data_IF_895400735719
#
_entry.id   IF_895400735719
#
_cell.length_a   1.000
_cell.length_b   1.000
_cell.length_c   1.000
_cell.angle_alpha   90.00
_cell.angle_beta   90.00
_cell.angle_gamma   90.00
#
_symmetry.space_group_name_H-M   'P 1'
#
loop_
_entity.id
_entity.type
_entity.pdbx_description
1 polymer ?
#
# COMPACT_ATOMS: atom_id res chain seq x y z
N UNK A 1 -8.02 11.84 27.08
CA UNK A 1 -8.96 10.16 26.25
C UNK A 1 -8.29 9.35 26.56
N UNK A 2 -8.93 8.76 27.92
CA UNK A 2 -7.95 7.50 28.43
C UNK A 2 -8.24 5.91 27.82
N UNK A 3 -7.32 5.08 28.25
CA UNK A 3 -7.46 3.97 27.07
C UNK A 3 -8.59 3.27 27.12
N UNK A 4 -9.23 3.31 27.93
CA UNK A 4 -10.64 2.81 28.59
C UNK A 4 -11.75 3.59 27.45
N UNK A 5 -11.69 4.93 26.84
CA UNK A 5 -12.82 5.42 25.67
C UNK A 5 -12.01 4.71 24.93
N UNK A 6 -11.28 3.98 24.21
CA UNK A 6 -10.65 3.29 22.96
C UNK A 6 -11.36 2.33 22.36
N UNK A 7 -12.10 1.45 23.55
CA UNK A 7 -12.77 0.38 23.04
C UNK A 7 -14.37 0.29 22.93
N UNK A 8 -14.28 0.41 21.69
CA UNK A 8 -15.48 0.41 20.89
C UNK A 8 -16.13 -1.02 21.31
N UNK A 9 -17.71 -0.87 21.58
CA UNK A 9 -18.42 -2.20 22.15
C UNK A 9 -18.07 -3.65 21.53
N UNK A 10 -17.32 -4.08 22.32
CA UNK A 10 -16.80 -6.07 22.24
C UNK A 10 -18.31 -6.51 22.66
N UNK A 11 -19.03 -6.74 21.27
CA UNK A 11 -20.29 -7.87 21.62
C UNK A 11 -19.80 -9.16 22.32
N UNK A 12 -20.63 -8.84 23.65
CA UNK A 12 -20.58 -10.20 24.72
C UNK A 12 -20.53 -11.20 24.46
N UNK A 13 -19.89 -12.04 24.07
CA UNK A 13 -20.21 -13.90 23.60
C UNK A 13 -19.28 -14.28 22.52
N UNK A 14 -18.57 -13.37 21.76
CA UNK A 14 -17.69 -13.56 20.50
C UNK A 14 -16.92 -14.45 20.92
N UNK A 15 -16.39 -16.18 21.33
CA UNK A 15 -15.45 -16.56 21.58
C UNK A 15 -14.01 -16.49 20.23
N UNK A 16 -12.84 -15.48 20.50
CA UNK A 16 -12.30 -15.73 19.53
C UNK A 16 -11.47 -16.89 19.66
N UNK A 17 -12.01 -17.37 18.32
CA UNK A 17 -11.49 -19.02 17.92
C UNK A 17 -9.99 -18.58 17.54
N UNK A 18 -9.05 -19.46 18.42
CA UNK A 18 -7.47 -19.23 18.44
C UNK A 18 -6.84 -19.88 17.49
N UNK A 19 -7.61 -21.04 16.81
CA UNK A 19 -7.02 -21.86 15.34
C UNK A 19 -8.36 -22.07 14.72
N UNK A 20 -7.86 -22.07 13.44
CA UNK A 20 -9.12 -22.80 12.77
C UNK A 20 -9.13 -24.70 13.04
N UNK A 21 -10.60 -24.83 12.59
CA UNK A 21 -10.35 -26.09 12.29
C UNK A 21 -9.28 -26.82 11.71
N UNK A 22 -9.93 -28.34 11.79
CA UNK A 22 -8.47 -29.18 11.35
C UNK A 22 -8.35 -29.05 10.02
N UNK A 23 -9.70 -29.38 9.39
CA UNK A 23 -10.27 -29.08 7.74
C UNK A 23 -9.58 -28.06 6.88
N UNK A 24 -10.10 -27.25 7.87
CA UNK A 24 -9.53 -25.71 7.22
C UNK A 24 -7.66 -25.55 6.92
N UNK A 25 -7.36 -25.82 8.66
CA UNK A 25 -5.92 -25.60 9.01
C UNK A 25 -5.20 -26.70 7.81
N UNK A 26 -5.48 -27.99 7.72
CA UNK A 26 -5.04 -28.70 6.27
C UNK A 26 -5.07 -28.19 4.98
N UNK A 27 -6.11 -27.65 4.84
CA UNK A 27 -5.87 -27.14 3.26
C UNK A 27 -5.12 -25.83 3.27
N UNK A 28 -5.44 -24.98 4.31
CA UNK A 28 -4.31 -23.69 4.86
C UNK A 28 -2.83 -24.17 4.58
N UNK A 29 -2.49 -25.14 5.18
CA UNK A 29 -0.97 -25.99 5.32
C UNK A 29 -0.45 -26.11 3.80
N UNK A 30 -1.15 -26.72 3.41
CA UNK A 30 -0.93 -27.31 1.97
C UNK A 30 -0.79 -26.06 0.99
N UNK A 31 -1.50 -25.09 0.59
CA UNK A 31 -1.54 -23.94 0.39
C UNK A 31 -0.04 -22.98 0.60
N UNK A 32 0.22 -23.25 2.58
CA UNK A 32 1.32 -22.42 2.58
C UNK A 32 2.54 -22.85 2.18
N UNK A 33 2.61 -24.85 1.83
CA UNK A 33 3.90 -25.47 1.50
C UNK A 33 3.82 -24.90 0.32
N UNK A 34 3.00 -24.37 -0.90
CA UNK A 34 3.23 -24.08 -2.07
C UNK A 34 4.08 -22.48 -2.16
N UNK A 35 3.22 -22.02 -1.42
CA UNK A 35 3.90 -20.12 -1.44
C UNK A 35 5.41 -20.22 -0.83
N UNK A 36 5.50 -21.21 0.61
CA UNK A 36 7.04 -21.52 0.97
C UNK A 36 8.23 -21.99 0.08
N UNK A 37 7.37 -22.69 -0.57
CA UNK A 37 8.61 -23.51 -1.83
C UNK A 37 9.24 -22.18 -2.82
N UNK A 38 8.25 -21.25 -2.85
CA UNK A 38 8.81 -20.08 -3.85
C UNK A 38 10.13 -18.99 -3.69
N UNK A 39 10.53 -19.37 -2.44
CA UNK A 39 11.23 -18.77 -1.71
C UNK A 39 12.71 -19.25 -1.30
N UNK A 40 13.73 -19.02 -1.60
CA UNK A 40 15.33 -19.74 -0.83
C UNK A 40 15.05 -19.78 0.60
N UNK A 41 14.36 -18.49 0.92
CA UNK A 41 13.82 -18.52 2.62
C UNK A 41 12.60 -18.44 3.23
N UNK A 42 11.77 -19.15 3.90
CA UNK A 42 10.53 -19.41 4.09
C UNK A 42 10.30 -18.07 4.70
N UNK A 43 10.89 -17.66 5.61
CA UNK A 43 10.14 -16.33 6.25
C UNK A 43 9.63 -15.33 5.29
N UNK A 44 10.27 -14.98 4.06
CA UNK A 44 10.14 -14.37 3.24
C UNK A 44 8.38 -14.36 1.94
N UNK A 45 8.37 -15.82 2.61
CA UNK A 45 6.68 -16.01 2.60
C UNK A 45 5.30 -15.73 2.83
N UNK A 46 6.15 -15.00 4.42
CA UNK A 46 5.10 -14.03 5.38
C UNK A 46 3.91 -13.22 4.53
N UNK A 47 4.42 -12.59 3.73
CA UNK A 47 3.42 -11.50 3.14
C UNK A 47 2.32 -12.11 1.75
N UNK A 48 2.71 -13.18 1.54
CA UNK A 48 1.45 -14.01 0.91
C UNK A 48 0.24 -14.67 1.97
N UNK A 49 1.63 -15.46 2.76
CA UNK A 49 0.56 -16.20 4.22
C UNK A 49 0.06 -14.77 4.36
N UNK A 50 -0.08 -13.79 4.67
CA UNK A 50 -1.14 -12.32 5.71
C UNK A 50 -2.35 -12.98 4.44
N UNK A 51 -1.78 -12.86 2.97
CA UNK A 51 -3.03 -12.42 2.41
C UNK A 51 -3.91 -13.92 2.09
N UNK A 52 -3.32 -15.43 2.29
CA UNK A 52 -4.23 -16.66 2.24
C UNK A 52 -4.13 -16.42 3.21
N UNK A 53 -4.09 -16.10 4.90
CA UNK A 53 -5.37 -15.82 5.86
C UNK A 53 -6.28 -14.88 5.41
N UNK A 54 -6.47 -13.76 5.00
CA UNK A 54 -7.25 -12.81 4.70
C UNK A 54 -8.19 -13.40 3.44
N UNK A 55 -8.16 -14.60 2.72
CA UNK A 55 -8.97 -15.27 1.77
C UNK A 55 -9.42 -15.92 2.78
N UNK A 56 -8.96 -16.78 3.81
CA UNK A 56 -9.94 -17.28 4.63
C UNK A 56 -10.88 -16.20 5.24
N UNK A 57 -10.25 -15.57 6.13
CA UNK A 57 -11.34 -15.13 7.08
C UNK A 57 -11.80 -13.65 6.75
N UNK A 58 -11.54 -13.31 5.61
CA UNK A 58 -11.64 -11.74 5.15
C UNK A 58 -10.66 -10.46 5.78
N UNK A 59 -9.98 -10.85 6.64
CA UNK A 59 -8.79 -10.08 7.28
C UNK A 59 -8.18 -10.70 8.15
N UNK A 60 -6.62 -9.94 8.18
CA UNK A 60 -5.38 -10.80 9.16
C UNK A 60 -6.25 -10.76 10.67
N UNK A 61 -7.14 -12.34 10.51
CA UNK A 61 -7.53 -12.86 12.40
C UNK A 61 -6.15 -13.11 12.85
N UNK A 62 -6.53 -13.13 15.00
CA UNK A 62 -5.64 -13.69 15.69
C UNK A 62 -5.19 -15.31 15.38
N UNK A 63 -6.23 -15.76 14.41
CA UNK A 63 -5.91 -17.31 14.38
C UNK A 63 -5.28 -17.19 13.25
N UNK A 64 -5.57 -16.74 12.32
CA UNK A 64 -4.46 -16.34 11.17
C UNK A 64 -2.92 -15.82 11.20
N UNK A 65 -2.90 -14.98 12.19
CA UNK A 65 -1.58 -14.59 12.77
C UNK A 65 -0.90 -15.75 13.49
N UNK A 66 -1.25 -16.57 14.36
CA UNK A 66 -0.99 -17.38 15.29
C UNK A 66 -0.55 -18.80 14.03
N UNK A 67 -1.27 -18.77 12.95
CA UNK A 67 -1.28 -20.21 11.25
C UNK A 67 0.07 -19.68 11.28
N UNK A 68 -0.09 -18.19 10.51
CA UNK A 68 1.62 -17.80 10.22
C UNK A 68 2.86 -17.57 10.83
N UNK A 69 2.69 -17.67 12.45
CA UNK A 69 3.39 -17.77 13.24
C UNK A 69 3.81 -18.79 13.15
N UNK A 70 3.23 -20.02 13.41
CA UNK A 70 3.57 -21.42 13.36
C UNK A 70 4.90 -22.12 11.87
N UNK A 71 4.00 -22.14 10.41
CA UNK A 71 4.08 -22.11 9.43
C UNK A 71 5.47 -21.67 8.89
N UNK A 72 5.83 -20.60 9.83
CA UNK A 72 7.60 -19.78 9.78
C UNK A 72 7.70 -19.84 10.84
N UNK A 73 7.45 -20.78 12.00
CA UNK A 73 8.52 -20.66 12.96
C UNK A 73 8.84 -19.24 13.40
N UNK A 74 7.87 -18.04 13.92
CA UNK A 74 8.24 -16.75 14.12
C UNK A 74 7.28 -16.81 14.88
N UNK A 75 7.54 -15.58 16.16
CA UNK A 75 6.18 -15.41 17.05
C UNK A 75 5.52 -14.79 16.23
N UNK A 76 4.40 -14.41 17.15
CA UNK A 76 3.01 -14.03 16.55
C UNK A 76 3.17 -12.50 16.92
N UNK A 77 3.86 -11.54 17.74
CA UNK A 77 4.11 -10.37 17.56
C UNK A 77 5.51 -10.43 16.50
N UNK A 78 6.35 -10.93 15.81
CA UNK A 78 6.60 -10.76 14.81
C UNK A 78 5.60 -10.55 13.55
N UNK A 79 4.57 -11.30 13.17
CA UNK A 79 3.50 -11.41 12.26
C UNK A 79 2.67 -10.43 12.76
N UNK A 80 2.65 -10.32 13.81
CA UNK A 80 1.82 -8.67 14.08
C UNK A 80 2.25 -7.36 13.48
N UNK A 81 3.51 -7.72 13.73
CA UNK A 81 4.04 -6.31 13.24
C UNK A 81 4.25 -6.03 11.70
N UNK A 82 4.66 -6.74 11.48
CA UNK A 82 4.22 -6.86 9.70
C UNK A 82 2.93 -6.63 8.90
N UNK A 83 1.79 -7.53 9.81
CA UNK A 83 0.22 -7.31 9.43
C UNK A 83 -0.39 -5.21 10.08
N UNK A 84 0.47 -4.69 10.80
CA UNK A 84 0.11 -3.74 11.05
C UNK A 84 1.18 -2.36 10.21
N UNK A 85 2.03 -3.06 9.48
CA UNK A 85 2.96 -2.11 9.00
C UNK A 85 2.51 -2.11 7.18
N UNK A 86 1.87 -2.78 6.78
CA UNK A 86 1.32 -2.92 5.31
C UNK A 86 -0.17 -2.58 5.77
N UNK A 87 -0.66 -1.44 5.09
CA UNK A 87 -2.38 -1.46 5.09
C UNK A 87 -2.93 -2.27 4.02
N UNK A 88 -2.24 -3.12 3.25
CA UNK A 88 -3.06 -3.81 2.49
C UNK A 88 -4.11 -5.20 3.52
N UNK A 89 -3.16 -5.02 4.83
CA UNK A 89 -3.85 -6.42 5.51
C UNK A 89 -4.57 -5.57 6.54
N UNK A 90 -5.76 -6.48 6.49
CA UNK A 90 -6.68 -5.60 7.01
C UNK A 90 -6.90 -6.63 8.70
N UNK A 91 -7.23 -5.70 9.75
CA UNK A 91 -6.84 -5.95 11.00
C UNK A 91 -8.25 -6.09 11.44
N UNK A 92 -9.33 -6.01 11.24
CA UNK A 92 -10.42 -6.10 11.83
C UNK A 92 -11.40 -6.51 10.36
N UNK A 93 -12.89 -7.24 10.55
CA UNK A 93 -13.79 -7.07 9.25
C UNK A 93 -13.33 -6.62 8.20
N UNK A 94 -13.46 -6.89 7.33
CA UNK A 94 -13.82 -6.36 5.67
C UNK A 94 -14.83 -6.60 5.11
N UNK A 95 -15.36 -6.11 4.20
CA UNK A 95 -16.51 -5.76 3.19
C UNK A 95 -16.24 -6.78 2.12
N UNK A 96 -16.83 -7.33 1.44
CA UNK A 96 -16.82 -8.30 0.53
C UNK A 96 -16.34 -7.17 -0.85
N UNK A 97 -16.39 -6.36 -0.59
CA UNK A 97 -15.60 -5.08 -1.80
C UNK A 97 -14.65 -3.69 -0.67
N UNK A 98 -13.52 -4.01 -0.81
CA UNK A 98 -12.64 -3.09 -0.19
C UNK A 98 -13.28 -1.60 -1.46
N UNK A 99 -13.49 -0.43 -1.51
CA UNK A 99 -13.58 0.76 -1.97
C UNK A 99 -12.86 1.63 -1.72
N UNK A 100 -11.73 1.92 -2.09
CA UNK A 100 -10.97 3.30 -2.17
C UNK A 100 -10.94 4.37 -2.98
N UNK A 101 -11.22 5.76 -2.57
CA UNK A 101 -10.73 6.59 -2.97
C UNK A 101 -9.40 6.92 -3.23
N UNK A 102 -8.85 7.59 -4.23
CA UNK A 102 -7.49 8.43 -4.19
C UNK A 102 -7.77 9.59 -3.98
N UNK A 103 -7.17 9.99 -2.83
CA UNK A 103 -7.32 12.08 -2.62
C UNK A 103 -5.88 12.38 -2.82
N UNK A 104 -4.99 11.76 -3.09
CA UNK A 104 -3.85 12.71 -2.67
C UNK A 104 -3.87 13.34 -4.38
N UNK A 105 -2.77 14.22 -4.19
CA UNK A 105 -2.36 15.44 -5.09
C UNK A 105 -3.57 15.72 -6.57
N UNK A 106 -2.76 14.90 -7.66
CA UNK A 106 -3.97 15.12 -8.55
C UNK A 106 -5.45 14.36 -8.73
N UNK A 107 -5.68 13.50 -8.17
CA UNK A 107 -6.92 12.84 -8.03
C UNK A 107 -7.66 14.08 -7.14
N UNK A 108 -7.30 14.27 -6.16
CA UNK A 108 -7.80 15.66 -5.33
C UNK A 108 -8.25 16.76 -6.28
N UNK A 109 -7.25 17.23 -6.82
CA UNK A 109 -7.37 18.62 -7.85
C UNK A 109 -8.52 17.96 -8.89
N UNK A 110 -8.63 16.51 -9.19
CA UNK A 110 -9.39 16.07 -10.56
C UNK A 110 -10.64 15.87 -9.87
N UNK A 111 -10.78 15.78 -8.19
CA UNK A 111 -12.09 15.67 -7.73
C UNK A 111 -12.49 14.31 -6.94
N UNK A 112 -11.30 14.00 -6.75
CA UNK A 112 -11.12 12.91 -5.74
C UNK A 112 -11.76 12.98 -4.17
N UNK A 113 -11.50 14.22 -3.53
CA UNK A 113 -12.10 14.70 -2.70
C UNK A 113 -13.52 14.62 -2.32
N UNK A 114 -14.30 14.87 -3.73
CA UNK A 114 -15.53 15.45 -3.99
C UNK A 114 -15.83 13.85 -3.79
N UNK A 115 -15.85 12.73 -4.59
CA UNK A 115 -16.02 11.94 -4.50
C UNK A 115 -15.83 10.92 -3.05
N UNK A 116 -14.81 11.44 -2.27
CA UNK A 116 -14.96 10.77 -1.18
C UNK A 116 -15.69 11.02 -0.37
N UNK A 117 -16.22 12.55 -0.09
CA UNK A 117 -17.08 12.98 0.42
C UNK A 117 -18.46 12.77 0.27
N UNK A 118 -18.73 12.23 -0.85
CA UNK A 118 -19.96 11.35 -1.83
C UNK A 118 -20.10 10.30 -1.33
N UNK A 119 -18.94 9.55 -1.51
CA UNK A 119 -19.44 7.74 -1.00
C UNK A 119 -19.39 8.07 0.83
N UNK A 120 -18.36 8.85 1.26
CA UNK A 120 -18.62 8.61 2.88
C UNK A 120 -20.45 8.78 3.16
N UNK A 121 -20.69 10.26 3.02
CA UNK A 121 -22.11 10.61 3.08
C UNK A 121 -23.38 9.59 2.82
N UNK A 122 -22.87 9.01 1.63
CA UNK A 122 -24.16 7.95 1.21
C UNK A 122 -23.89 7.04 1.82
N UNK A 123 -22.71 5.98 2.55
CA UNK A 123 -22.68 4.91 3.00
C UNK A 123 -22.62 5.19 4.63
N UNK A 124 -22.48 5.96 5.23
CA UNK A 124 -22.75 6.61 6.25
C UNK A 124 -21.39 5.75 6.99
N UNK A 125 -20.60 5.67 6.35
CA UNK A 125 -19.27 5.16 6.97
C UNK A 125 -18.12 5.98 6.60
N UNK A 126 -16.64 5.90 7.42
CA UNK A 126 -15.82 6.85 7.46
C UNK A 126 -14.68 5.81 6.60
N UNK A 127 -12.92 6.19 7.10
CA UNK A 127 -12.06 5.59 6.27
C UNK A 127 -12.15 4.52 7.09
N UNK A 128 -11.45 3.31 6.55
CA UNK A 128 -11.48 1.80 7.18
C UNK A 128 -13.06 1.60 7.92
N UNK A 129 -13.61 2.02 7.61
CA UNK A 129 -14.86 1.15 8.20
C UNK A 129 -15.83 0.77 7.37
N UNK A 130 -17.01 -0.51 7.66
CA UNK A 130 -17.41 -1.20 6.61
C UNK A 130 -19.11 -0.67 7.02
N UNK A 131 -20.08 -0.89 5.85
CA UNK A 131 -21.16 -0.57 5.85
C UNK A 131 -22.16 -1.74 7.20
N UNK A 132 -22.85 -1.22 7.55
CA UNK A 132 -23.75 -2.35 8.51
C UNK A 132 -24.38 -4.11 7.55
N UNK A 133 -24.41 -3.91 6.40
CA UNK A 133 -24.49 -5.06 5.47
C UNK A 133 -23.70 -5.81 5.06
N UNK A 134 -22.06 -5.36 5.98
CA UNK A 134 -20.92 -5.82 5.39
C UNK A 134 -20.84 -5.97 4.02
N UNK A 135 -21.00 -5.46 2.84
CA UNK A 135 -20.53 -5.49 1.70
C UNK A 135 -19.62 -4.91 1.35
N UNK A 136 -19.62 -3.35 2.08
CA UNK A 136 -18.79 -2.26 0.87
C UNK A 136 -17.61 -1.94 2.62
N UNK A 137 -16.25 -1.75 1.93
CA UNK A 137 -15.27 -1.25 3.41
C UNK A 137 -14.75 0.03 2.50
N UNK A 138 -14.86 1.20 2.99
CA UNK A 138 -14.88 2.50 2.17
C UNK A 138 -13.56 2.69 2.66
N UNK A 139 -12.53 2.96 1.83
CA UNK A 139 -11.28 3.49 2.18
C UNK A 139 -10.69 5.24 1.24
N UNK A 140 -10.25 6.07 2.13
CA UNK A 140 -9.55 7.34 1.87
C UNK A 140 -7.84 6.63 1.54
N UNK A 141 -7.71 6.19 -0.12
CA UNK A 141 -6.05 5.59 -0.32
C UNK A 141 -5.32 6.48 -0.89
N UNK A 142 -3.66 6.63 -0.70
CA UNK A 142 -2.76 7.28 -1.63
C UNK A 142 -2.40 7.16 -2.66
N UNK A 143 -1.87 7.82 -3.39
CA UNK A 143 -1.71 7.53 -4.68
C UNK A 143 -1.43 5.85 -5.51
N UNK A 144 -2.01 5.55 -6.12
CA UNK A 144 -1.90 4.09 -6.76
C UNK A 144 -1.37 4.27 -8.15
N UNK A 145 -0.27 5.30 -8.33
CA UNK A 145 0.08 5.14 -10.02
C UNK A 145 -0.91 5.48 -10.96
N UNK A 146 -1.65 5.51 -11.11
CA UNK A 146 -2.71 5.81 -11.98
C UNK A 146 -3.29 7.06 -12.77
N UNK A 147 -2.45 8.09 -12.25
CA UNK A 147 -2.56 9.62 -12.14
C UNK A 147 -2.77 10.10 -14.05
N UNK A 148 -2.72 9.20 -14.79
CA UNK A 148 -3.21 9.36 -15.93
C UNK A 148 -4.44 9.21 -16.84
N UNK A 149 -5.26 8.71 -15.60
CA UNK A 149 -6.86 8.29 -15.76
C UNK A 149 -7.18 9.13 -14.37
N UNK A 150 -6.86 10.38 -13.91
CA UNK A 150 -7.30 10.71 -12.67
C UNK A 150 -9.13 11.24 -12.64
N UNK A 151 -9.60 11.44 -12.04
CA UNK A 151 -9.81 10.66 -10.41
C UNK A 151 -9.78 8.89 -10.57
N UNK A 152 -9.47 8.46 -9.37
CA UNK A 152 -9.31 6.94 -9.44
C UNK A 152 -9.99 6.43 -8.17
N UNK A 153 -10.88 5.24 -8.40
CA UNK A 153 -11.11 4.67 -7.61
C UNK A 153 -10.62 3.12 -7.48
N UNK A 154 -10.67 2.47 -6.59
CA UNK A 154 -9.93 1.30 -6.58
C UNK A 154 -11.44 0.25 -5.43
N UNK A 155 -11.96 -0.93 -6.52
CA UNK A 155 -12.50 -1.84 -5.73
C UNK A 155 -11.53 -3.25 -5.92
N UNK A 156 -11.08 -3.57 -4.67
CA UNK A 156 -10.21 -4.94 -4.38
C UNK A 156 -9.50 -4.80 -5.63
N UNK A 157 -8.17 -3.97 -5.44
CA UNK A 157 -7.02 -4.17 -6.31
C UNK A 157 -7.78 -3.95 -7.91
N UNK A 158 -9.15 -3.53 -8.26
CA UNK A 158 -9.87 -3.51 -9.91
C UNK A 158 -9.67 -1.67 -9.94
N UNK A 159 -9.37 -1.31 -11.00
CA UNK A 159 -8.95 0.32 -11.40
C UNK A 159 -10.75 1.04 -12.05
N UNK A 160 -11.14 1.66 -11.59
CA UNK A 160 -12.22 2.85 -11.84
C UNK A 160 -11.88 3.85 -12.26
N UNK A 161 -11.39 3.95 -13.45
CA UNK A 161 -10.65 5.49 -13.85
C UNK A 161 -11.60 6.03 -14.27
N UNK A 162 -11.27 7.63 -14.52
CA UNK A 162 -12.42 8.91 -14.50
C UNK A 162 -13.31 9.26 -13.77
N UNK A 163 -13.26 8.50 -12.69
CA UNK A 163 -14.47 8.76 -11.92
C UNK A 163 -15.20 10.13 -11.51
N UNK A 164 -16.22 9.86 -11.08
CA UNK A 164 -17.28 11.32 -10.86
C UNK A 164 -17.55 11.10 -9.75
N UNK A 165 -18.85 11.79 -8.46
CA UNK A 165 -19.23 11.28 -7.53
C UNK A 165 -20.41 10.33 -8.00
N UNK A 166 -21.22 10.49 -9.05
CA UNK A 166 -22.37 10.33 -9.37
C UNK A 166 -21.88 8.68 -10.13
N UNK A 167 -20.94 8.34 -10.67
CA UNK A 167 -20.56 6.95 -10.90
C UNK A 167 -19.91 6.31 -10.29
N UNK A 168 -19.46 6.90 -9.54
CA UNK A 168 -18.53 6.09 -8.08
C UNK A 168 -19.23 5.48 -7.10
N UNK A 169 -20.98 6.35 -6.91
CA UNK A 169 -21.76 6.03 -6.47
C UNK A 169 -23.33 4.64 -6.71
N UNK A 170 -23.07 4.88 -8.46
CA UNK A 170 -23.49 3.26 -9.41
C UNK A 170 -22.65 2.66 -9.05
N UNK A 171 -21.27 2.55 -9.09
CA UNK A 171 -20.66 1.19 -8.94
C UNK A 171 -20.81 0.61 -7.50
N UNK A 172 -20.76 1.69 -6.05
CA UNK A 172 -21.17 1.06 -5.13
C UNK A 172 -22.56 0.71 -4.81
N UNK A 173 -23.60 0.62 -5.53
CA UNK A 173 -25.05 0.47 -5.43
C UNK A 173 -25.14 -0.70 -6.22
N UNK A 174 -24.84 -0.82 -7.36
CA UNK A 174 -24.12 -1.97 -8.27
C UNK A 174 -24.18 -3.00 -7.54
N UNK A 175 -22.14 -2.98 -6.57
CA UNK A 175 -21.67 -3.86 -5.79
C UNK A 175 -23.12 -4.51 -4.44
N UNK A 176 -23.22 -3.58 -3.82
CA UNK A 176 -24.49 -3.98 -2.86
C UNK A 176 -25.37 -4.80 -3.16
N UNK A 177 -26.12 -4.41 -4.95
CA UNK A 177 -26.87 -5.27 -5.05
C UNK A 177 -26.54 -6.53 -5.41
N UNK A 178 -25.64 -7.10 -5.37
CA UNK A 178 -24.92 -8.10 -5.80
C UNK A 178 -24.67 -8.36 -7.52
N UNK A 179 -24.86 -7.06 -8.13
CA UNK A 179 -24.83 -6.86 -9.66
C UNK A 179 -23.24 -6.83 -10.30
N UNK A 180 -22.85 -7.59 -10.87
CA UNK A 180 -21.62 -7.73 -11.35
C UNK A 180 -21.09 -6.48 -12.16
N UNK A 181 -20.09 -6.02 -11.63
CA UNK A 181 -19.39 -4.81 -11.99
C UNK A 181 -17.79 -4.85 -12.66
N UNK A 182 -17.89 -4.17 -13.95
CA UNK A 182 -16.40 -4.47 -14.55
C UNK A 182 -15.65 -3.53 -14.11
N UNK A 183 -14.49 -3.52 -13.51
CA UNK A 183 -13.64 -2.12 -14.16
C UNK A 183 -13.17 -1.36 -15.08
N UNK A 184 -12.33 -0.47 -15.37
CA UNK A 184 -12.13 0.14 -16.61
C UNK A 184 -10.87 -0.74 -17.32
N UNK A 185 -10.84 -0.97 -16.67
CA UNK A 185 -9.33 -1.90 -16.99
C UNK A 185 -8.99 -3.20 -16.47
N UNK A 186 -8.63 -4.16 -17.02
CA UNK A 186 -8.44 -5.65 -15.83
C UNK A 186 -9.67 -6.15 -16.63
N UNK A 187 -10.08 -7.25 -15.27
CA UNK A 187 -10.83 -8.31 -15.80
C UNK A 187 -12.71 -8.49 -15.93
N UNK A 188 -13.82 -9.18 -16.60
CA UNK A 188 -14.52 -8.67 -17.12
C UNK A 188 -15.82 -8.66 -15.73
N UNK A 189 -14.51 -8.65 -14.76
CA UNK A 189 -15.93 -8.25 -13.34
C UNK A 189 -14.95 -8.34 -12.06
N UNK A 190 -15.07 -7.44 -11.25
CA UNK A 190 -14.38 -7.59 -9.84
C UNK A 190 -15.17 -8.68 -9.38
N UNK A 191 -13.87 -9.52 -8.19
CA UNK A 191 -14.16 -10.28 -7.31
C UNK A 191 -14.09 -10.07 -6.11
N UNK A 192 -14.51 -10.60 -4.91
CA UNK A 192 -14.51 -10.21 -3.98
C UNK A 192 -13.31 -10.13 -2.82
N UNK A 193 -13.23 -9.20 -1.81
CA UNK A 193 -12.20 -9.28 -0.97
C UNK A 193 -11.38 -10.77 -0.45
N UNK A 194 -11.82 -11.97 -0.72
CA UNK A 194 -11.32 -13.08 -0.31
C UNK A 194 -10.86 -13.50 -1.02
N UNK A 195 -11.65 -13.82 -2.45
CA UNK A 195 -11.07 -14.00 -3.93
C UNK A 195 -9.69 -13.54 -4.02
N UNK A 196 -10.14 -12.11 -4.46
CA UNK A 196 -8.85 -11.36 -4.42
C UNK A 196 -7.47 -11.43 -3.29
N UNK A 197 -7.40 -11.61 -1.92
CA UNK A 197 -6.60 -12.36 -1.36
C UNK A 197 -6.28 -13.55 -1.49
N UNK A 198 -6.39 -13.82 -2.22
CA UNK A 198 -6.26 -15.34 -2.36
C UNK A 198 -5.54 -15.18 -3.97
N UNK A 199 -5.87 -14.21 -4.34
CA UNK A 199 -4.87 -14.34 -6.03
C UNK A 199 -3.34 -13.55 -5.42
N UNK A 200 -3.70 -12.90 -4.73
CA UNK A 200 -2.39 -11.65 -3.90
C UNK A 200 -1.79 -12.87 -3.12
N UNK A 201 -2.10 -14.01 -2.57
CA UNK A 201 -1.29 -15.01 -2.15
C UNK A 201 -0.84 -15.81 -2.89
N UNK A 202 -1.11 -15.32 -4.05
CA UNK A 202 -0.04 -16.00 -5.71
C UNK A 202 -1.10 -17.26 -5.98
N UNK A 203 -2.02 -17.39 -5.86
CA UNK A 203 -3.11 -18.68 -6.70
C UNK A 203 -4.12 -17.61 -7.39
N UNK A 204 -3.44 -17.95 -8.96
CA UNK A 204 -4.57 -17.45 -10.23
C UNK A 204 -5.35 -17.54 -10.14
N UNK A 205 -6.45 -16.99 -10.33
CA UNK A 205 -8.01 -17.14 -11.14
C UNK A 205 -8.26 -17.80 -12.35
N UNK A 206 -6.77 -17.35 -13.30
CA UNK A 206 -6.62 -17.37 -14.67
C UNK A 206 -7.28 -16.18 -15.23
N UNK A 207 -7.38 -15.01 -14.70
CA UNK A 207 -8.23 -13.87 -15.48
C UNK A 207 -6.96 -12.45 -15.46
N UNK A 208 -5.58 -12.99 -15.25
CA UNK A 208 -4.81 -11.92 -15.27
C UNK A 208 -4.69 -11.23 -16.75
N UNK A 209 -4.78 -11.80 -17.97
CA UNK A 209 -4.89 -11.45 -19.38
C UNK A 209 -5.94 -11.38 -19.82
N UNK A 210 -7.08 -11.18 -18.93
CA UNK A 210 -8.36 -10.43 -19.15
C UNK A 210 -8.49 -8.76 -19.76
N UNK A 211 -9.22 -7.96 -20.20
CA UNK A 211 -9.40 -6.66 -20.65
C UNK A 211 -7.97 -5.98 -21.14
N UNK A 212 -7.92 -4.89 -21.13
CA UNK A 212 -7.35 -3.95 -20.99
C UNK A 212 -5.97 -3.69 -20.30
N UNK A 213 -4.82 -4.19 -20.36
CA UNK A 213 -3.71 -3.93 -19.64
C UNK A 213 -3.06 -2.08 -19.47
N UNK A 214 -3.08 -1.63 -20.39
CA UNK A 214 -2.45 -0.28 -20.82
C UNK A 214 -3.17 0.27 -21.83
N UNK A 215 -3.89 1.24 -21.07
CA UNK A 215 -4.94 2.34 -22.26
C UNK A 215 -4.25 3.70 -23.12
N UNK A 216 -4.63 4.23 -23.79
CA UNK A 216 -4.65 5.03 -24.59
C UNK A 216 -3.44 6.36 -24.23
N UNK A 217 -3.84 7.06 -23.03
CA UNK A 217 -3.44 8.27 -22.09
C UNK A 217 -1.67 7.54 -21.62
N UNK A 218 -1.59 6.61 -21.17
CA UNK A 218 -0.91 5.78 -20.60
C UNK A 218 0.38 5.54 -21.79
N UNK A 219 0.06 5.17 -23.07
CA UNK A 219 0.42 4.78 -24.31
C UNK A 219 1.39 5.42 -25.15
N UNK A 220 0.33 7.13 -24.28
CA UNK A 220 0.53 8.64 -25.40
C UNK A 220 2.17 8.33 -25.61
N UNK A 221 3.23 8.46 -24.84
CA UNK A 221 3.97 8.92 -24.95
C UNK A 221 4.58 7.75 -25.83
N UNK A 222 4.80 6.54 -25.86
CA UNK A 222 5.36 5.06 -26.54
C UNK A 222 5.10 5.78 -28.08
N UNK A 223 3.69 6.14 -28.65
CA UNK A 223 2.81 6.64 -29.44
C UNK A 223 4.07 7.48 -30.62
N UNK A 224 4.07 8.56 -29.47
CA UNK A 224 4.76 9.56 -30.11
C UNK A 224 6.15 8.79 -30.66
N UNK A 225 6.84 8.64 -29.87
CA UNK A 225 8.26 7.93 -29.46
C UNK A 225 8.59 7.10 -31.04
N UNK A 226 7.19 6.46 -31.27
CA UNK A 226 7.26 5.65 -32.38
C UNK A 226 6.93 6.29 -33.39
N UNK A 227 6.01 7.14 -33.88
CA UNK A 227 6.14 8.42 -34.88
C UNK A 227 6.82 9.20 -35.03
N UNK A 228 7.75 9.49 -34.47
CA UNK A 228 8.97 10.60 -34.34
C UNK A 228 10.22 9.88 -34.34
N UNK A 229 10.47 8.27 -34.67
CA UNK A 229 11.52 7.77 -34.45
C UNK A 229 12.36 7.96 -33.39
N UNK A 230 12.03 8.63 -32.04
CA UNK A 230 13.09 8.90 -31.04
C UNK A 230 13.04 7.36 -30.34
N UNK A 231 14.41 7.01 -30.29
CA UNK A 231 15.04 6.00 -29.35
C UNK A 231 15.78 6.57 -28.35
N UNK A 232 15.80 5.70 -27.27
CA UNK A 232 16.88 6.20 -26.02
C UNK A 232 18.22 6.24 -26.54
N UNK A 233 18.80 7.13 -26.02
CA UNK A 233 20.76 7.30 -26.59
C UNK A 233 21.11 5.70 -25.73
N UNK A 234 22.16 5.16 -26.20
CA UNK A 234 22.73 4.32 -26.23
C UNK A 234 23.17 4.70 -24.53
N UNK A 235 23.41 3.70 -23.38
CA UNK A 235 24.22 4.01 -22.41
C UNK A 235 25.38 3.69 -22.85
N UNK A 236 26.76 4.68 -22.28
CA UNK A 236 27.87 4.51 -22.73
C UNK A 236 28.55 3.50 -21.92
N UNK A 237 29.85 3.11 -21.90
CA UNK A 237 30.46 1.54 -21.30
C UNK A 237 30.74 2.18 -19.95
N UNK A 238 30.92 3.20 -19.62
CA UNK A 238 31.01 4.34 -18.38
C UNK A 238 29.96 3.80 -17.41
N UNK A 239 28.27 3.81 -17.84
CA UNK A 239 27.01 3.46 -17.48
C UNK A 239 26.94 2.21 -17.26
N UNK A 240 27.06 1.32 -18.43
CA UNK A 240 26.99 -0.18 -18.03
C UNK A 240 27.75 -0.64 -17.06
N UNK A 241 29.37 -0.22 -17.46
CA UNK A 241 29.99 -0.77 -15.91
C UNK A 241 29.68 -0.44 -14.44
N UNK A 242 29.33 1.14 -14.69
CA UNK A 242 28.68 0.90 -13.44
C UNK A 242 27.65 0.62 -12.83
N UNK A 243 26.31 0.33 -13.85
CA UNK A 243 25.47 -0.52 -13.46
C UNK A 243 25.57 -1.63 -13.20
N UNK A 244 26.49 -2.53 -13.50
CA UNK A 244 27.08 -3.86 -13.50
C UNK A 244 27.97 -3.97 -11.94
N UNK A 245 28.60 -2.97 -11.73
CA UNK A 245 29.18 -2.93 -10.68
C UNK A 245 27.93 -2.52 -9.34
N UNK A 246 27.07 -2.25 -9.42
CA UNK A 246 25.99 -1.53 -8.90
C UNK A 246 25.24 -3.04 -8.44
N UNK A 247 24.67 -3.87 -9.29
CA UNK A 247 24.03 -4.71 -9.72
C UNK A 247 24.83 -5.67 -8.83
N UNK A 248 26.24 -5.98 -8.91
CA UNK A 248 27.06 -7.21 -7.48
C UNK A 248 26.99 -6.56 -6.85
N UNK A 249 27.31 -5.31 -6.13
CA UNK A 249 26.94 -4.94 -4.77
C UNK A 249 26.04 -5.68 -4.02
N UNK A 250 26.38 -6.38 -2.99
CA UNK A 250 25.01 -6.94 -2.23
C UNK A 250 24.33 -5.86 -1.50
N UNK A 251 22.64 -5.48 -1.60
CA UNK A 251 21.93 -4.58 -1.32
C UNK A 251 22.36 -4.39 0.13
N UNK A 252 22.63 -3.47 0.96
CA UNK A 252 22.99 -3.03 2.36
C UNK A 252 22.24 -3.53 3.45
N UNK A 253 21.97 -4.81 3.70
CA UNK A 253 21.24 -5.56 4.68
C UNK A 253 21.77 -7.11 4.74
N UNK A 254 22.82 -7.30 4.33
CA UNK A 254 23.34 -8.71 4.61
C UNK A 254 23.51 -8.78 6.37
N UNK A 255 22.80 -10.05 7.14
CA UNK A 255 23.12 -9.92 8.73
C UNK A 255 24.35 -10.38 8.71
N UNK A 256 25.02 -9.18 9.64
CA UNK A 256 26.80 -9.90 10.27
C UNK A 256 26.18 -11.23 11.02
N UNK A 257 26.98 -11.82 10.48
CA UNK A 257 26.73 -13.47 11.37
C UNK A 257 26.62 -12.88 12.78
N UNK A 258 25.87 -13.50 14.16
CA UNK A 258 26.07 -13.17 15.27
C UNK A 258 26.59 -13.47 15.91
N UNK A 259 28.39 -13.84 16.33
CA UNK A 259 29.08 -14.12 17.30
C UNK A 259 28.33 -14.23 18.57
N UNK A 260 28.98 -15.71 19.12
CA UNK A 260 29.01 -16.47 20.07
C UNK A 260 28.23 -15.70 21.45
N UNK A 261 27.35 -15.53 21.72
CA UNK A 261 27.55 -14.78 23.26
C UNK A 261 27.99 -15.52 24.22
N UNK A 262 29.78 -15.09 24.77
CA UNK A 262 29.84 -15.40 26.12
C UNK A 262 29.71 -14.61 27.12
N UNK A 263 28.93 -15.87 28.40
CA UNK A 263 28.33 -15.17 29.52
C UNK A 263 28.85 -14.38 30.44
N UNK A 264 28.08 -13.60 31.09
CA UNK A 264 28.05 -12.55 32.00
C UNK A 264 29.31 -12.32 33.05
N UNK A 265 29.26 -10.70 33.02
CA UNK A 265 30.10 -9.69 34.05
C UNK A 265 29.40 -8.60 34.39
N UNK A 266 28.97 -8.84 35.59
CA UNK A 266 28.47 -7.66 36.60
C UNK A 266 28.35 -5.94 35.97
N UNK A 267 27.26 -5.45 36.46
CA UNK A 267 26.80 -4.12 36.13
C UNK A 267 28.28 -3.23 37.13
N UNK A 268 28.04 -1.92 36.98
CA UNK A 268 27.92 -0.54 37.71
C UNK A 268 26.89 0.10 37.28
N UNK A 269 26.53 0.54 38.18
CA UNK A 269 25.74 2.25 38.01
C UNK A 269 26.74 3.18 38.15
N UNK A 270 26.04 3.93 37.40
CA UNK A 270 26.25 5.36 37.30
C UNK A 270 25.67 6.44 36.65
N UNK A 271 24.34 7.13 37.07
CA UNK A 271 24.03 8.63 36.63
C UNK A 271 24.64 9.45 34.88
N UNK A 272 23.29 9.56 34.22
CA UNK A 272 23.26 10.70 33.72
C UNK A 272 21.99 10.88 32.62
N UNK A 273 21.00 11.44 32.70
CA UNK A 273 19.95 11.99 32.32
C UNK A 273 20.26 12.83 31.05
N UNK A 274 20.05 12.78 30.07
CA UNK A 274 19.94 14.32 28.91
C UNK A 274 18.42 14.24 28.82
N UNK A 275 17.93 16.00 28.81
CA UNK A 275 16.78 16.49 28.87
C UNK A 275 16.40 15.92 26.99
N UNK A 276 14.96 16.02 27.22
CA UNK A 276 14.50 15.77 25.44
C UNK A 276 14.47 17.32 24.86
N UNK A 277 14.89 16.94 23.61
CA UNK A 277 14.73 18.09 22.78
C UNK A 277 13.47 18.01 22.14
N UNK A 278 12.73 19.33 22.51
CA UNK A 278 11.47 19.81 22.18
C UNK A 278 10.96 19.66 20.93
N UNK A 279 9.48 19.26 20.76
CA UNK A 279 8.69 18.85 19.66
C UNK A 279 8.45 19.91 19.03
N UNK A 280 8.96 20.40 17.96
CA UNK A 280 8.13 21.43 16.71
C UNK A 280 6.55 21.55 16.99
N UNK A 281 6.20 22.70 16.84
CA UNK A 281 4.60 22.73 16.45
C UNK A 281 4.20 22.77 15.08
N UNK A 282 3.06 22.57 14.49
CA UNK A 282 2.75 22.67 13.63
C UNK A 282 3.23 24.32 12.77
N UNK A 283 3.66 24.15 11.64
CA UNK A 283 3.42 25.30 10.95
C UNK A 283 4.56 26.33 10.64
N UNK A 284 5.76 26.02 11.18
CA UNK A 284 7.33 26.11 11.18
C UNK A 284 7.70 26.02 9.64
N UNK A 285 8.04 27.07 8.75
CA UNK A 285 8.03 27.07 7.95
C UNK A 285 9.87 26.16 7.11
N UNK A 286 9.45 24.82 6.32
CA UNK A 286 10.65 24.65 5.63
C UNK A 286 10.33 23.93 4.29
N UNK A 287 9.71 24.99 3.47
CA UNK A 287 9.21 24.81 2.00
C UNK A 287 10.11 24.10 1.45
N UNK A 288 10.18 23.03 0.57
CA UNK A 288 11.36 22.37 -0.23
C UNK A 288 11.76 23.33 -0.88
N UNK A 289 11.47 24.61 -1.21
CA UNK A 289 11.70 25.71 -2.33
C UNK A 289 13.05 26.60 -1.74
N UNK A 290 13.82 26.21 -0.53
CA UNK A 290 15.17 27.19 -0.38
C UNK A 290 15.96 26.48 0.33
N UNK A 291 16.40 25.17 -0.62
CA UNK A 291 17.40 24.43 0.00
C UNK A 291 18.56 25.29 -1.69
N UNK A 292 20.15 25.38 -0.72
CA UNK A 292 20.76 26.10 -2.09
C UNK A 292 21.22 24.57 -2.77
N UNK A 293 21.39 25.32 -4.61
CA UNK A 293 21.84 24.18 -5.57
C UNK A 293 22.77 23.72 -4.85
N UNK A 294 23.20 22.17 -5.32
CA UNK A 294 24.18 21.29 -4.89
C UNK A 294 25.35 21.12 -6.39
N UNK A 295 24.75 21.76 -7.01
CA UNK A 295 26.03 21.45 -8.56
C UNK A 295 25.64 22.89 -9.34
N UNK A 296 27.07 22.86 -9.77
CA UNK A 296 27.09 24.17 -10.85
C UNK A 296 26.37 24.21 -12.30
N UNK A 297 25.34 23.17 -12.26
CA UNK A 297 24.80 22.66 -13.95
C UNK A 297 23.21 23.12 -13.32
N UNK A 298 22.76 23.50 -11.98
CA UNK A 298 21.29 23.16 -12.28
C UNK A 298 21.04 24.69 -12.39
N UNK A 299 21.71 25.92 -12.87
CA UNK A 299 21.10 27.42 -13.16
C UNK A 299 20.82 28.05 -14.78
N UNK A 300 19.85 27.68 -15.13
CA UNK A 300 19.60 28.45 -16.29
C UNK A 300 19.85 29.95 -16.12
N UNK A 301 20.02 30.44 -17.47
CA UNK A 301 20.10 32.15 -17.07
C UNK A 301 19.18 32.83 -17.17
N UNK A 302 17.38 31.48 -17.14
CA UNK A 302 16.28 32.21 -17.17
C UNK A 302 16.41 32.39 -15.53
N UNK A 303 16.51 31.96 -14.40
CA UNK A 303 16.38 31.50 -13.19
C UNK A 303 17.10 33.17 -11.96
N UNK A 304 18.89 33.09 -13.06
CA UNK A 304 19.25 34.58 -13.07
C UNK A 304 18.59 35.97 -13.28
N UNK A 305 17.95 35.96 -14.21
CA UNK A 305 17.24 36.75 -14.31
C UNK A 305 15.79 37.23 -13.57
N UNK A 306 15.17 36.28 -13.13
CA UNK A 306 13.87 35.90 -12.12
C UNK A 306 14.52 36.78 -10.66
N UNK A 307 15.99 36.27 -10.53
CA UNK A 307 16.20 36.73 -8.60
C UNK A 307 16.71 37.87 -9.31
N UNK A 308 17.38 38.56 -10.16
CA UNK A 308 17.78 40.17 -10.15
C UNK A 308 16.53 40.48 -10.12
N UNK A 309 15.45 40.50 -10.83
CA UNK A 309 14.17 41.56 -11.13
C UNK A 309 13.73 41.36 -10.05
N UNK A 310 13.97 40.26 -9.15
CA UNK A 310 13.01 40.01 -7.52
C UNK A 310 13.90 41.17 -6.34
N UNK A 311 15.09 41.05 -6.58
CA UNK A 311 15.74 41.76 -5.74
C UNK A 311 15.92 43.26 -6.20
N UNK A 312 15.90 44.10 -6.89
CA UNK A 312 15.34 44.87 -7.41
C UNK A 312 13.93 45.51 -6.91
N UNK A 313 13.12 44.57 -7.22
CA UNK A 313 11.90 45.33 -6.50
C UNK A 313 11.45 45.12 -5.05
N UNK A 314 12.52 44.60 -4.16
CA UNK A 314 12.37 44.87 -2.56
C UNK A 314 13.31 46.53 -2.36
N UNK A 315 14.08 46.65 -2.70
CA UNK A 315 14.83 47.57 -2.90
C UNK A 315 13.98 49.09 -3.26
N UNK A 316 12.78 49.02 -4.31
CA UNK A 316 11.83 50.24 -4.70
C UNK A 316 11.00 50.68 -3.78
#
# INVERSE_FOLDING_TARGET
MSVEEIGGARVPGATHRTAFDDETRARLSADAAVIKARYPQERSALLPLLHLVQSEDGYVSPRGIAFCAAELGLTTAEVSAVATFYTQYKRHPNGDYTVGVCTNTLCAVMGGDAIWEELSDHLGVGHDETTEDGAITLERIECNAACDYAPVVMVNWEFFDNQTPDSARDVVEALRAGTPVAPTRGADHVCTFKEMSRVLAGFSDGRADEGVGAGPATLRGLELARQEGWTAPPFTDEERTRAAEQARTPARGTPRAAAPAAAAGERPASAAEPTPAGTPAPGAEQSSAERPPVSEGDVSAEQEQRKQSSDDAKES
#
